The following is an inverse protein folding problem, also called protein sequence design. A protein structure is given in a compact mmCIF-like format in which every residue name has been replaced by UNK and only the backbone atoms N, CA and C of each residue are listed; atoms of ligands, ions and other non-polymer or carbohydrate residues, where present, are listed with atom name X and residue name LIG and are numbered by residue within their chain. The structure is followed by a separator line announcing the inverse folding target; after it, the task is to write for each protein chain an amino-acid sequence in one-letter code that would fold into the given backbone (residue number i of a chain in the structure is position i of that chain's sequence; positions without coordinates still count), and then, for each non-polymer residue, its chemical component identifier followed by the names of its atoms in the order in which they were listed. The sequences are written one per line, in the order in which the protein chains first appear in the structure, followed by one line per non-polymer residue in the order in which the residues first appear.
data_IF_872123195603
#
_entry.id   IF_872123195603
#
_cell.length_a   1.000
_cell.length_b   1.000
_cell.length_c   1.000
_cell.angle_alpha   90.00
_cell.angle_beta   90.00
_cell.angle_gamma   90.00
#
_symmetry.space_group_name_H-M   'P 1'
#
loop_
_entity.id
_entity.type
_entity.pdbx_description
1 polymer ?
#
# COMPACT_ATOMS: atom_id res chain seq x y z
N UNK A 1 -12.85 12.49 0.38
CA UNK A 1 -13.23 11.74 -1.25
C UNK A 1 -12.42 10.93 -1.87
N UNK A 2 -11.55 10.55 -1.61
CA UNK A 2 -10.64 9.51 -2.55
C UNK A 2 -10.30 8.54 -1.72
N UNK A 3 -10.81 8.07 -0.52
CA UNK A 3 -10.19 6.60 -0.11
C UNK A 3 -11.69 5.99 0.38
N UNK A 4 -11.61 5.07 0.34
CA UNK A 4 -13.09 3.82 0.38
C UNK A 4 -13.12 4.02 1.94
N UNK A 5 -14.80 4.25 2.20
CA UNK A 5 -15.80 3.07 1.07
C UNK A 5 -16.01 4.49 0.05
N UNK A 6 -15.72 5.71 0.41
CA UNK A 6 -16.48 7.38 -0.35
C UNK A 6 -16.44 6.93 -2.12
N UNK A 7 -15.28 6.33 -2.77
CA UNK A 7 -15.88 6.29 -4.16
C UNK A 7 -16.86 5.37 -4.14
N UNK A 8 -16.51 4.24 -3.78
CA UNK A 8 -17.65 3.15 -3.84
C UNK A 8 -19.65 3.28 -3.85
N UNK A 9 -19.41 4.19 -2.58
CA UNK A 9 -20.62 4.67 -2.20
C UNK A 9 -21.24 5.55 -3.38
N UNK A 10 -20.21 6.26 -3.87
CA UNK A 10 -21.23 7.38 -4.65
C UNK A 10 -21.20 6.95 -6.28
N UNK A 11 -20.49 6.02 -6.75
CA UNK A 11 -20.34 5.05 -7.91
C UNK A 11 -22.06 4.37 -7.45
N UNK A 12 -21.92 3.96 -6.27
CA UNK A 12 -23.32 3.17 -6.19
C UNK A 12 -24.89 3.69 -6.20
N UNK A 13 -24.65 5.07 -5.62
CA UNK A 13 -25.81 6.02 -6.05
C UNK A 13 -25.78 6.95 -6.94
N UNK A 14 -25.15 6.29 -8.25
CA UNK A 14 -24.73 6.91 -9.77
C UNK A 14 -24.53 8.66 -9.44
N UNK A 15 -23.54 9.12 -8.36
CA UNK A 15 -23.37 10.19 -8.47
C UNK A 15 -21.90 10.41 -8.81
N UNK A 16 -21.89 10.79 -10.29
CA UNK A 16 -20.81 11.26 -11.46
C UNK A 16 -20.54 10.00 -11.78
N UNK A 17 -19.17 9.70 -12.74
CA UNK A 17 -18.82 9.06 -13.03
C UNK A 17 -17.45 8.69 -12.93
N UNK A 18 -16.68 7.50 -13.18
CA UNK A 18 -14.88 7.29 -12.80
C UNK A 18 -14.49 8.16 -13.85
N UNK A 19 -13.36 9.05 -13.76
CA UNK A 19 -12.64 9.68 -14.84
C UNK A 19 -11.18 9.31 -14.70
N UNK A 20 -10.61 9.03 -13.33
CA UNK A 20 -9.29 8.32 -12.92
C UNK A 20 -9.19 7.35 -11.73
N UNK A 21 -8.72 6.33 -12.29
CA UNK A 21 -8.61 5.23 -10.81
C UNK A 21 -6.98 5.32 -10.95
N UNK A 22 -6.36 5.26 -9.78
CA UNK A 22 -5.01 5.23 -9.60
C UNK A 22 -4.54 3.81 -9.38
N UNK A 23 -5.64 3.02 -9.28
CA UNK A 23 -4.73 1.59 -9.24
C UNK A 23 -4.86 0.65 -10.13
N UNK A 24 -5.42 1.40 -11.37
CA UNK A 24 -5.41 0.83 -13.09
C UNK A 24 -4.58 1.57 -13.50
N UNK A 25 -4.93 2.87 -13.87
CA UNK A 25 -4.54 4.23 -14.44
C UNK A 25 -2.77 4.59 -14.53
N UNK A 26 -2.09 4.49 -15.60
CA UNK A 26 -0.74 5.20 -15.76
C UNK A 26 -0.71 6.72 -15.28
N UNK A 27 0.40 7.18 -14.87
CA UNK A 27 1.37 5.98 -14.59
C UNK A 27 1.29 5.78 -13.23
N UNK A 28 0.05 6.21 -11.99
CA UNK A 28 0.01 5.50 -10.84
C UNK A 28 0.14 3.85 -10.73
N UNK A 29 -0.39 3.16 -11.50
CA UNK A 29 -0.46 1.83 -11.20
C UNK A 29 0.82 1.47 -11.76
N UNK A 30 1.67 1.53 -12.21
CA UNK A 30 2.92 1.10 -11.62
C UNK A 30 3.51 1.15 -10.28
N UNK A 31 2.77 1.74 -9.64
CA UNK A 31 3.67 2.60 -7.94
C UNK A 31 3.00 1.95 -6.88
N UNK A 32 3.69 2.03 -5.64
CA UNK A 32 2.87 1.38 -4.95
C UNK A 32 1.93 2.48 -3.87
N UNK A 33 0.49 2.43 -3.57
CA UNK A 33 -0.10 3.19 -3.34
C UNK A 33 0.52 3.36 -1.61
N UNK A 34 0.78 2.61 -0.72
CA UNK A 34 1.46 2.44 0.71
C UNK A 34 2.31 1.61 0.54
N UNK A 35 3.26 2.29 1.64
CA UNK A 35 4.23 1.58 1.92
C UNK A 35 4.38 1.64 3.66
N UNK A 36 5.44 0.44 4.04
CA UNK A 36 5.39 0.49 5.68
C UNK A 36 6.75 1.38 5.98
N UNK A 37 6.33 2.26 6.66
CA UNK A 37 7.72 2.80 7.45
C UNK A 37 8.25 2.58 8.86
N UNK A 38 8.84 3.03 9.77
CA UNK A 38 9.72 2.40 10.65
C UNK A 38 10.40 3.25 11.06
N UNK A 39 10.20 3.65 12.54
CA UNK A 39 11.27 4.78 13.23
C UNK A 39 12.73 3.85 13.16
N UNK A 40 13.65 4.56 12.73
CA UNK A 40 15.46 4.37 12.07
C UNK A 40 15.77 3.25 13.32
N UNK A 41 15.38 4.08 14.77
CA UNK A 41 16.48 3.73 16.32
C UNK A 41 15.80 1.99 16.13
N UNK A 42 14.44 1.68 16.02
CA UNK A 42 13.81 0.58 16.35
C UNK A 42 14.15 -0.32 15.51
N UNK A 43 14.02 -0.09 14.08
CA UNK A 43 14.62 -0.99 13.08
C UNK A 43 16.06 -1.51 13.44
N UNK A 44 17.11 -0.74 13.66
CA UNK A 44 18.41 -0.94 14.45
C UNK A 44 18.57 -1.69 15.45
N UNK A 45 17.67 -1.49 16.64
CA UNK A 45 17.75 -2.07 17.84
C UNK A 45 17.03 -3.42 17.87
N UNK A 46 15.85 -3.64 16.75
CA UNK A 46 15.18 -4.69 16.69
C UNK A 46 14.87 -4.98 15.44
N UNK A 47 16.13 -5.89 14.48
CA UNK A 47 16.00 -5.99 13.22
C UNK A 47 15.15 -7.38 13.04
N UNK A 48 15.02 -8.17 13.89
CA UNK A 48 14.24 -9.60 13.86
C UNK A 48 12.63 -9.35 13.87
N UNK A 49 12.29 -8.34 14.86
CA UNK A 49 10.84 -8.08 15.42
C UNK A 49 10.60 -6.99 13.92
N UNK A 50 11.64 -6.13 13.15
CA UNK A 50 10.83 -5.48 11.99
C UNK A 50 10.84 -6.75 11.23
N UNK A 51 11.29 -7.23 10.74
CA UNK A 51 11.08 -8.16 9.72
C UNK A 51 9.93 -9.18 10.02
N UNK A 52 10.18 -10.13 11.20
CA UNK A 52 8.42 -10.63 11.70
C UNK A 52 7.73 -9.44 11.38
N UNK A 53 7.10 -7.92 11.61
CA UNK A 53 6.08 -7.30 11.72
C UNK A 53 5.94 -7.37 10.08
N UNK A 54 7.19 -7.06 8.93
CA UNK A 54 6.66 -7.24 7.91
C UNK A 54 6.00 -8.13 6.77
N UNK A 55 6.81 -9.37 7.30
CA UNK A 55 6.14 -10.48 7.30
C UNK A 55 5.06 -11.43 7.65
N UNK A 56 4.72 -10.45 8.25
CA UNK A 56 2.78 -10.02 9.07
C UNK A 56 2.15 -9.68 8.39
N UNK A 57 2.58 -8.84 7.67
CA UNK A 57 1.63 -7.33 6.83
C UNK A 57 2.02 -8.55 5.29
N UNK A 58 3.02 -8.43 4.94
CA UNK A 58 2.67 -9.16 3.89
C UNK A 58 2.13 -10.52 3.99
N UNK A 59 1.90 -11.43 4.67
CA UNK A 59 0.89 -12.10 4.30
C UNK A 59 -0.52 -11.97 4.63
N UNK A 60 -0.78 -10.67 5.33
CA UNK A 60 -2.05 -10.02 5.47
C UNK A 60 -2.45 -9.45 4.01
N UNK A 61 -1.35 -9.23 3.58
CA UNK A 61 -1.61 -8.65 1.50
C UNK A 61 -1.97 -10.05 1.05
N UNK A 62 -1.89 -11.42 1.04
CA UNK A 62 -1.86 -12.50 0.64
C UNK A 62 -3.19 -12.64 1.34
N UNK A 63 -3.97 -12.91 2.31
CA UNK A 63 -5.15 -12.77 2.63
C UNK A 63 -6.27 -11.46 2.19
N UNK A 64 -5.66 -10.49 1.95
CA UNK A 64 -6.98 -10.06 1.31
C UNK A 64 -7.14 -10.19 -0.32
N UNK A 65 -6.19 -10.73 -1.26
CA UNK A 65 -5.61 -11.14 -2.51
C UNK A 65 -6.57 -11.94 -2.54
N UNK A 66 -6.20 -13.18 -1.97
CA UNK A 66 -6.69 -14.43 -2.08
C UNK A 66 -8.03 -15.12 -1.38
N UNK A 67 -8.49 -14.22 0.11
CA UNK A 67 -9.80 -14.09 0.38
C UNK A 67 -10.44 -12.73 1.15
N UNK A 68 -10.65 -12.16 -0.15
CA UNK A 68 -11.17 -10.96 0.54
C UNK A 68 -12.58 -10.52 0.99
N UNK A 69 -13.61 -11.98 0.97
CA UNK A 69 -14.93 -11.64 1.66
C UNK A 69 -14.26 -11.91 3.34
N UNK A 70 -13.22 -12.94 4.00
CA UNK A 70 -12.53 -13.35 5.25
C UNK A 70 -11.89 -11.94 5.56
N UNK A 71 -11.15 -11.10 4.65
CA UNK A 71 -10.60 -9.66 5.02
C UNK A 71 -11.51 -8.69 5.64
N UNK A 72 -12.81 -8.58 4.83
CA UNK A 72 -14.08 -7.77 5.03
C UNK A 72 -14.11 -8.30 6.40
N UNK A 73 -15.15 -9.57 6.87
CA UNK A 73 -15.26 -9.97 8.06
C UNK A 73 -14.54 -9.85 8.73
N UNK A 74 -13.25 -9.99 9.24
CA UNK A 74 -12.42 -9.74 10.39
C UNK A 74 -12.44 -8.29 10.13
N UNK A 75 -12.65 -6.96 9.34
CA UNK A 75 -12.18 -5.74 9.58
C UNK A 75 -13.65 -5.62 9.98
N UNK A 76 -15.08 -6.13 9.73
CA UNK A 76 -16.28 -5.57 10.14
C UNK A 76 -16.70 -6.17 11.37
N UNK A 77 -16.31 -7.30 11.84
CA UNK A 77 -15.90 -7.50 13.23
C UNK A 77 -15.68 -6.80 14.35
N UNK A 78 -14.12 -6.63 13.87
CA UNK A 78 -13.66 -5.17 15.05
C UNK A 78 -13.64 -3.77 14.58
N UNK A 79 -15.43 -3.62 13.92
CA UNK A 79 -15.36 -2.38 13.71
C UNK A 79 -14.89 -0.92 13.16
N UNK A 80 -13.29 -1.72 12.03
CA UNK A 80 -13.39 -0.99 11.12
C UNK A 80 -14.03 -0.94 9.67
N UNK A 81 -14.99 -1.34 9.54
CA UNK A 81 -15.98 -1.13 8.55
C UNK A 81 -17.05 -0.83 8.11
N UNK A 82 -17.53 0.08 7.64
CA UNK A 82 -19.20 0.76 7.45
C UNK A 82 -19.58 0.10 5.97
N UNK A 83 -20.71 -0.64 5.92
CA UNK A 83 -20.72 -1.18 4.43
C UNK A 83 -19.39 -2.39 3.94
N UNK A 84 -20.34 -3.55 4.08
CA UNK A 84 -19.43 -4.76 3.80
C UNK A 84 -19.32 -4.83 2.63
N UNK A 85 -20.06 -4.27 1.31
CA UNK A 85 -20.39 -4.59 0.11
C UNK A 85 -19.07 -3.81 -0.34
N UNK A 86 -19.18 -2.36 0.08
CA UNK A 86 -18.10 -1.32 -0.31
C UNK A 86 -16.92 -1.51 0.35
N UNK A 87 -16.46 -2.16 1.43
CA UNK A 87 -15.69 -2.53 1.66
C UNK A 87 -14.78 -3.83 0.74
N UNK A 88 -15.56 -4.67 0.67
CA UNK A 88 -15.77 -6.14 -0.34
C UNK A 88 -14.85 -5.48 -2.00
N UNK A 89 -15.79 -4.45 -2.29
CA UNK A 89 -15.53 -4.11 -3.66
C UNK A 89 -14.01 -3.38 -3.38
N UNK A 90 -13.69 -2.49 -2.63
CA UNK A 90 -12.50 -1.79 -2.18
C UNK A 90 -11.13 -2.83 -1.70
N UNK A 91 -11.27 -3.83 -1.14
CA UNK A 91 -10.42 -4.77 -1.06
C UNK A 91 -10.07 -5.69 -2.34
N UNK A 92 -11.26 -5.63 -3.27
CA UNK A 92 -10.73 -6.48 -4.45
C UNK A 92 -10.29 -5.28 -5.58
N UNK A 93 -10.22 -4.07 -5.85
CA UNK A 93 -9.93 -3.30 -6.58
C UNK A 93 -8.10 -3.33 -6.27
N UNK A 94 -7.78 -3.36 -5.28
CA UNK A 94 -6.63 -3.04 -5.06
C UNK A 94 -5.47 -3.98 -5.20
N UNK A 95 -4.52 -4.35 -5.75
CA UNK A 95 -3.47 -4.76 -6.55
C UNK A 95 -2.75 -5.48 -4.98
N UNK A 96 -2.94 -6.09 -3.81
CA UNK A 96 -2.34 -6.53 -2.61
C UNK A 96 -1.68 -7.92 -3.39
N UNK A 97 -1.37 -8.68 -4.64
CA UNK A 97 -0.65 -10.06 -4.96
C UNK A 97 0.14 -9.05 -5.37
N UNK A 98 0.59 -7.84 -6.02
CA UNK A 98 1.66 -7.47 -6.78
C UNK A 98 2.73 -6.69 -5.99
N UNK A 99 2.75 -6.70 -4.97
CA UNK A 99 4.16 -6.45 -4.42
C UNK A 99 5.50 -7.02 -4.82
N UNK A 100 5.24 -7.67 -5.57
CA UNK A 100 6.53 -8.15 -6.06
C UNK A 100 7.38 -7.77 -7.59
N UNK A 101 5.97 -6.91 -8.02
CA UNK A 101 6.25 -6.59 -9.69
C UNK A 101 6.95 -5.27 -9.30
N UNK A 102 6.29 -4.70 -8.47
CA UNK A 102 7.00 -2.87 -8.65
C UNK A 102 8.31 -2.95 -7.61
N UNK A 103 8.69 -1.64 -8.48
CA UNK A 103 9.96 -1.39 -7.47
C UNK A 103 10.06 -0.36 -6.69
N UNK A 104 9.90 -0.45 -5.46
CA UNK A 104 10.01 0.12 -4.11
C UNK A 104 10.36 1.64 -4.21
N UNK A 105 11.35 1.40 -4.54
CA UNK A 105 12.76 2.78 -4.93
C UNK A 105 12.32 3.72 -6.21
N UNK A 106 11.91 3.49 -7.16
CA UNK A 106 11.39 4.01 -8.15
C UNK A 106 9.76 4.70 -7.83
N UNK A 107 8.83 3.75 -6.67
CA UNK A 107 7.94 4.44 -5.73
C UNK A 107 8.27 5.47 -5.26
N UNK A 108 8.86 5.77 -4.64
CA UNK A 108 9.59 6.49 -3.60
C UNK A 108 10.04 7.91 -4.96
N UNK A 109 10.94 7.86 -5.44
CA UNK A 109 12.00 8.24 -6.86
C UNK A 109 10.39 9.39 -7.27
N UNK A 110 9.14 8.13 -7.77
CA UNK A 110 8.57 9.59 -8.35
C UNK A 110 7.48 9.82 -7.47
N UNK A 111 7.45 9.64 -6.51
CA UNK A 111 6.43 10.57 -5.23
C UNK A 111 7.44 11.73 -4.79
N UNK A 112 8.66 10.97 -4.88
CA UNK A 112 9.20 12.70 -3.86
C UNK A 112 9.99 13.29 -5.14
N UNK A 113 9.65 13.08 -6.87
CA UNK A 113 9.60 14.34 -7.64
C UNK A 113 8.04 14.98 -7.63
N UNK A 114 7.50 14.46 -7.54
CA UNK A 114 5.77 15.34 -7.26
C UNK A 114 6.12 16.38 -6.39
N UNK A 115 5.87 15.39 -5.25
CA UNK A 115 6.36 16.03 -3.97
C UNK A 115 6.91 17.55 -4.19
N UNK A 116 8.56 17.72 -4.75
CA UNK A 116 9.14 18.33 -4.48
C UNK A 116 8.77 19.84 -6.04
N UNK A 117 8.39 19.03 -6.43
CA UNK A 117 7.88 20.00 -7.30
C UNK A 117 6.51 20.83 -7.38
N UNK A 118 6.10 20.47 -6.43
CA UNK A 118 4.99 20.89 -5.97
C UNK A 118 5.10 21.93 -4.77
N UNK A 119 6.55 21.79 -4.56
CA UNK A 119 6.87 22.50 -3.27
C UNK A 119 6.86 21.97 -1.77
N UNK A 120 6.31 20.93 -2.03
CA UNK A 120 5.99 20.43 -0.32
C UNK A 120 7.26 19.67 0.55
N UNK A 121 7.77 19.13 0.00
CA UNK A 121 9.17 19.10 0.27
C UNK A 121 10.57 19.50 -0.60
N UNK A 122 11.41 19.99 0.37
CA UNK A 122 12.98 20.65 0.59
C UNK A 122 13.65 19.10 -0.51
N UNK A 123 14.06 18.54 0.56
CA UNK A 123 14.99 17.21 -0.02
C UNK A 123 14.94 16.56 -1.57
N UNK A 124 15.60 16.20 -2.23
CA UNK A 124 15.73 15.82 -3.55
C UNK A 124 15.16 13.96 -3.32
N UNK A 125 14.77 13.04 -4.58
CA UNK A 125 14.53 12.29 -4.33
C UNK A 125 15.79 10.95 -3.61
N UNK A 126 17.10 11.55 -4.34
CA UNK A 126 18.26 10.98 -3.85
C UNK A 126 18.67 10.54 -2.43
N UNK A 127 18.37 11.37 -2.32
CA UNK A 127 18.81 11.69 -0.45
C UNK A 127 17.32 11.03 0.13
N UNK A 128 16.42 11.11 0.06
CA UNK A 128 15.05 10.40 0.22
C UNK A 128 15.66 9.26 0.45
N UNK A 129 15.71 8.43 -0.68
CA UNK A 129 15.74 6.98 -0.90
C UNK A 129 17.34 6.44 0.47
N UNK A 130 18.59 7.11 -0.21
CA UNK A 130 19.67 6.99 0.67
C UNK A 130 19.42 7.37 2.07
N UNK A 131 19.14 7.82 2.33
CA UNK A 131 18.53 8.15 4.06
C UNK A 131 17.01 7.31 5.03
N UNK A 132 16.79 7.23 3.62
CA UNK A 132 15.04 6.28 3.95
C UNK A 132 14.95 5.31 3.89
N UNK A 133 15.31 4.54 3.37
CA UNK A 133 15.21 3.36 3.19
C UNK A 133 16.02 2.16 3.22
N UNK A 134 15.37 0.84 4.11
CA UNK A 134 16.22 -0.36 3.83
C UNK A 134 15.56 -1.51 3.85
N UNK A 135 16.26 -1.87 2.21
CA UNK A 135 15.08 -2.39 1.28
C UNK A 135 15.84 -4.18 2.20
N UNK A 136 16.50 -4.57 3.05
CA UNK A 136 16.83 -5.99 3.47
C UNK A 136 16.08 -6.67 3.54
N UNK A 137 14.90 -6.24 4.54
CA UNK A 137 13.85 -6.89 5.12
C UNK A 137 13.22 -7.46 3.83
N UNK A 138 12.62 -6.22 3.14
CA UNK A 138 11.90 -6.77 1.97
C UNK A 138 12.68 -7.56 0.76
N UNK A 139 13.70 -7.88 0.76
CA UNK A 139 14.38 -8.48 -0.02
C UNK A 139 14.62 -9.37 0.01
N UNK A 140 15.17 -10.41 1.40
CA UNK A 140 14.46 -11.48 1.99
C UNK A 140 13.45 -11.70 2.06
N UNK A 141 12.77 -11.55 2.22
CA UNK A 141 11.43 -12.04 2.43
C UNK A 141 10.64 -12.19 1.13
N UNK A 142 11.01 -11.84 -0.03
CA UNK A 142 10.75 -11.77 -1.82
C UNK A 142 11.47 -13.76 -1.51
N UNK A 143 12.67 -13.78 -1.27
CA UNK A 143 13.48 -15.23 -0.83
C UNK A 143 12.72 -16.38 0.19
N UNK A 144 12.37 -15.81 1.06
CA UNK A 144 11.73 -16.75 1.92
C UNK A 144 9.96 -16.98 1.77
N UNK A 145 9.32 -16.09 1.45
CA UNK A 145 7.81 -16.07 1.32
C UNK A 145 7.34 -16.75 -0.45
N UNK A 146 7.02 -17.91 0.01
CA UNK A 146 6.47 -18.53 -1.86
C UNK A 146 5.21 -17.28 -2.28
N UNK A 147 4.82 -17.65 -3.63
CA UNK A 147 4.50 -16.96 -4.26
C UNK A 147 3.14 -17.73 -4.09
#
# INVERSE_FOLDING_TARGET
MAFPPEPQELRARKIGRVILNTATDKPWSQYFCCMAVANREFVRKHPVATKRALRGMLKAASICALQPQRAVKLRADKGYTKGVNDALQAIKELPYDRWRDYDPEDTLRFYALRLREAGLIKNNPQKIIAQGTDWRFLNDLKKELKA
#
